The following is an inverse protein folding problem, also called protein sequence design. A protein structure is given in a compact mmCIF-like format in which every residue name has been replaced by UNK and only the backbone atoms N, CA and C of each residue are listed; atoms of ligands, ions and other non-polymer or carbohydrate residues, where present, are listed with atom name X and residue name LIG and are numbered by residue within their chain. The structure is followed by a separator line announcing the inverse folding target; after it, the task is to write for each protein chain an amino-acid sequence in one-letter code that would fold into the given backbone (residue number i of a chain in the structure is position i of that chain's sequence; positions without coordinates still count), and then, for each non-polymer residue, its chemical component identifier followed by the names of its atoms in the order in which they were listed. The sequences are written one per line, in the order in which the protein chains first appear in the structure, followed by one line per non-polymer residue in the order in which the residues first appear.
data_IF_713185948535
#
_entry.id   IF_713185948535
#
_cell.length_a   1.000
_cell.length_b   1.000
_cell.length_c   1.000
_cell.angle_alpha   90.00
_cell.angle_beta   90.00
_cell.angle_gamma   90.00
#
_symmetry.space_group_name_H-M   'P 1'
#
loop_
_entity.id
_entity.type
_entity.pdbx_description
1 polymer ?
#
# COMPACT_ATOMS: atom_id res chain seq x y z
N UNK A 1 -10.51 -25.24 -31.18
CA UNK A 1 -10.68 -23.68 -30.66
C UNK A 1 -11.23 -23.55 -29.38
N UNK A 2 -12.23 -24.08 -29.15
CA UNK A 2 -12.98 -24.10 -28.07
C UNK A 2 -12.06 -24.51 -26.57
N UNK A 3 -11.03 -25.63 -26.45
CA UNK A 3 -10.10 -25.95 -25.95
C UNK A 3 -8.91 -24.83 -25.26
N UNK A 4 -8.59 -24.17 -25.93
CA UNK A 4 -7.42 -22.91 -26.22
C UNK A 4 -8.07 -22.16 -25.18
N UNK A 5 -9.59 -21.72 -26.07
CA UNK A 5 -10.08 -20.58 -25.05
C UNK A 5 -10.96 -21.01 -23.34
N UNK A 6 -11.19 -22.14 -23.31
CA UNK A 6 -10.71 -22.70 -21.63
C UNK A 6 -9.70 -22.65 -21.21
N UNK A 7 -8.37 -23.02 -21.75
CA UNK A 7 -7.08 -23.03 -20.94
C UNK A 7 -7.06 -21.10 -20.75
N UNK A 8 -7.32 -20.50 -21.70
CA UNK A 8 -7.24 -18.65 -21.53
C UNK A 8 -8.19 -18.29 -20.09
N UNK A 9 -9.32 -19.05 -20.62
CA UNK A 9 -10.05 -19.07 -19.39
C UNK A 9 -9.31 -19.08 -17.94
N UNK A 10 -9.11 -20.28 -17.96
CA UNK A 10 -8.62 -20.93 -16.72
C UNK A 10 -7.58 -20.28 -16.35
N UNK A 11 -6.50 -20.02 -16.99
CA UNK A 11 -5.10 -19.10 -16.84
C UNK A 11 -5.58 -17.37 -16.15
N UNK A 12 -6.77 -16.87 -17.12
CA UNK A 12 -7.29 -15.65 -16.09
C UNK A 12 -7.70 -16.12 -15.01
N UNK A 13 -8.28 -16.98 -14.87
CA UNK A 13 -8.95 -17.25 -13.33
C UNK A 13 -7.74 -17.49 -12.38
N UNK A 14 -6.55 -18.11 -12.75
CA UNK A 14 -5.00 -17.94 -11.43
C UNK A 14 -4.47 -16.89 -12.16
N UNK A 15 -4.30 -15.98 -12.60
CA UNK A 15 -3.93 -14.48 -12.57
C UNK A 15 -4.61 -13.81 -11.61
N UNK A 16 -6.36 -13.79 -11.97
CA UNK A 16 -6.62 -13.01 -11.19
C UNK A 16 -6.78 -13.41 -9.67
N UNK A 17 -6.87 -14.58 -9.49
CA UNK A 17 -6.10 -14.82 -8.03
C UNK A 17 -4.43 -14.89 -7.65
N UNK A 18 -3.62 -14.39 -8.65
CA UNK A 18 -2.19 -14.29 -8.30
C UNK A 18 -1.85 -12.87 -7.53
N UNK A 19 -2.86 -11.69 -7.79
CA UNK A 19 -3.12 -10.22 -7.34
C UNK A 19 -3.61 -10.64 -5.89
N UNK A 20 -4.31 -11.91 -5.65
CA UNK A 20 -4.87 -12.00 -3.74
C UNK A 20 -3.59 -12.76 -2.93
N UNK A 21 -2.95 -13.80 -4.17
CA UNK A 21 -1.52 -13.90 -3.51
C UNK A 21 -0.55 -13.53 -3.38
N UNK A 22 -0.37 -12.11 -4.48
CA UNK A 22 0.73 -11.45 -4.17
C UNK A 22 0.55 -10.14 -2.68
N UNK A 23 -0.80 -9.83 -2.90
CA UNK A 23 -1.13 -8.85 -1.43
C UNK A 23 -0.38 -9.84 -0.86
N UNK A 24 -1.38 -10.67 -0.18
CA UNK A 24 -0.86 -11.66 1.18
C UNK A 24 0.17 -11.95 1.53
N UNK A 25 1.31 -12.16 0.39
CA UNK A 25 2.48 -12.57 0.46
C UNK A 25 3.54 -11.19 0.80
N UNK A 26 2.77 -10.01 0.10
CA UNK A 26 3.43 -8.59 0.41
C UNK A 26 2.86 -8.84 2.30
N UNK A 27 1.83 -8.70 2.75
CA UNK A 27 1.31 -8.49 4.09
C UNK A 27 2.38 -9.64 4.82
N UNK A 28 2.40 -10.62 4.63
CA UNK A 28 3.66 -11.99 4.83
C UNK A 28 4.95 -10.83 5.31
N UNK A 29 5.21 -10.55 4.34
CA UNK A 29 7.08 -10.22 4.20
C UNK A 29 7.06 -8.85 5.41
N UNK A 30 5.92 -8.01 4.98
CA UNK A 30 5.78 -6.99 6.40
C UNK A 30 6.13 -7.31 7.60
N UNK A 31 4.79 -8.07 7.80
CA UNK A 31 4.57 -8.86 9.55
C UNK A 31 6.41 -9.24 9.63
N UNK A 32 6.74 -10.74 9.02
CA UNK A 32 8.45 -10.60 9.20
C UNK A 32 9.04 -9.92 9.44
N UNK A 33 9.37 -9.12 8.72
CA UNK A 33 10.01 -7.87 8.89
C UNK A 33 9.88 -7.18 10.22
N UNK A 34 8.70 -6.80 11.17
CA UNK A 34 8.28 -6.07 11.92
C UNK A 34 8.62 -7.20 12.81
N UNK A 35 7.98 -8.53 12.71
CA UNK A 35 8.64 -9.58 13.61
C UNK A 35 10.27 -9.66 14.06
N UNK A 36 10.93 -9.32 12.57
CA UNK A 36 12.66 -9.79 12.38
C UNK A 36 12.92 -8.59 14.00
N UNK A 37 12.43 -6.58 13.69
CA UNK A 37 13.42 -5.80 14.41
C UNK A 37 12.62 -6.13 15.56
N UNK A 38 11.01 -7.03 16.26
CA UNK A 38 10.87 -6.49 17.49
C UNK A 38 11.96 -8.01 18.09
N UNK A 39 12.26 -9.04 17.41
CA UNK A 39 12.71 -10.15 17.90
C UNK A 39 14.66 -9.84 18.07
N UNK A 40 15.19 -8.76 17.14
CA UNK A 40 16.05 -8.20 17.40
C UNK A 40 16.49 -6.94 18.74
N UNK A 41 15.51 -6.28 18.59
CA UNK A 41 15.37 -5.63 19.56
C UNK A 41 15.35 -6.44 21.32
N UNK A 42 14.78 -7.55 21.55
CA UNK A 42 14.56 -8.27 22.41
C UNK A 42 15.77 -8.71 22.34
N UNK A 43 16.39 -9.18 21.74
CA UNK A 43 17.99 -9.81 21.88
C UNK A 43 19.35 -9.25 22.25
N UNK A 44 19.35 -8.07 21.09
CA UNK A 44 20.51 -7.53 21.27
C UNK A 44 20.28 -5.81 21.78
N UNK A 45 18.86 -5.41 21.96
CA UNK A 45 18.33 -4.72 22.53
C UNK A 45 18.66 -3.39 21.00
N UNK A 46 17.94 -1.96 21.62
CA UNK A 46 17.08 -1.11 20.14
C UNK A 46 17.95 -0.83 19.82
N UNK A 47 19.10 -0.09 19.96
CA UNK A 47 20.26 0.40 19.42
C UNK A 47 20.99 -1.21 18.26
N UNK A 48 21.19 -2.31 18.46
CA UNK A 48 21.01 -3.29 17.49
C UNK A 48 19.97 -2.97 16.08
N UNK A 49 18.92 -2.75 16.59
CA UNK A 49 17.65 -3.17 15.85
C UNK A 49 17.67 -1.90 14.83
N UNK A 50 18.17 -0.53 15.13
CA UNK A 50 18.30 0.56 14.42
C UNK A 50 19.46 0.21 13.24
N UNK A 51 20.32 0.08 14.00
CA UNK A 51 21.70 0.05 13.08
C UNK A 51 21.40 -1.17 11.69
N UNK A 52 20.89 -2.17 12.41
CA UNK A 52 20.63 -3.56 11.27
C UNK A 52 19.01 -3.41 10.44
N UNK A 53 18.63 -1.55 10.51
CA UNK A 53 17.28 -2.06 9.94
C UNK A 53 16.88 -2.39 8.89
N UNK A 54 17.96 -2.29 7.90
CA UNK A 54 17.77 -2.63 6.80
C UNK A 54 17.54 -4.04 6.40
N UNK A 55 15.93 -4.49 5.42
CA UNK A 55 15.13 -4.91 5.39
C UNK A 55 16.49 -6.90 5.18
N UNK A 56 17.00 -6.39 4.10
CA UNK A 56 18.29 -7.65 4.08
C UNK A 56 18.98 -8.05 5.21
N UNK A 57 19.27 -7.42 5.77
CA UNK A 57 20.02 -7.36 7.49
C UNK A 57 18.68 -8.41 8.56
N UNK A 58 18.17 -7.50 8.35
CA UNK A 58 16.76 -8.49 9.36
C UNK A 58 15.98 -9.26 8.99
N UNK A 59 16.07 -9.98 7.68
CA UNK A 59 15.91 -11.59 7.68
C UNK A 59 17.01 -11.92 7.61
N UNK A 60 17.95 -11.78 6.89
CA UNK A 60 19.38 -12.27 7.96
C UNK A 60 19.39 -13.11 8.83
N UNK A 61 19.00 -12.26 9.83
CA UNK A 61 19.77 -12.26 11.23
C UNK A 61 18.48 -13.01 11.58
N UNK A 62 17.28 -12.70 11.51
CA UNK A 62 16.06 -13.55 11.97
C UNK A 62 16.37 -15.15 11.10
N UNK A 63 16.83 -15.15 9.94
CA UNK A 63 17.23 -16.61 9.50
C UNK A 63 17.89 -17.27 10.55
N UNK A 64 19.41 -16.56 11.34
CA UNK A 64 21.00 -17.05 11.76
C UNK A 64 19.75 -17.11 13.23
N UNK A 65 18.89 -16.78 13.40
CA UNK A 65 17.88 -16.82 14.65
C UNK A 65 17.46 -17.99 14.98
N UNK A 66 16.61 -18.58 13.79
CA UNK A 66 15.43 -19.88 13.61
C UNK A 66 16.69 -20.59 13.61
N UNK A 67 17.75 -20.67 12.79
CA UNK A 67 18.97 -21.82 13.28
C UNK A 67 19.39 -22.04 13.96
N UNK A 68 19.62 -20.98 14.91
CA UNK A 68 20.50 -21.62 16.14
C UNK A 68 19.30 -22.02 16.97
N UNK A 69 17.90 -21.25 17.23
CA UNK A 69 16.94 -22.04 17.69
C UNK A 69 16.68 -23.67 17.19
N UNK A 70 16.86 -23.80 15.72
CA UNK A 70 16.30 -25.63 15.35
C UNK A 70 17.86 -26.37 16.00
N UNK A 71 19.35 -25.59 15.72
CA UNK A 71 20.43 -26.38 16.23
C UNK A 71 20.64 -26.75 17.86
N UNK A 72 20.03 -25.90 18.87
CA UNK A 72 20.19 -25.87 20.42
C UNK A 72 18.85 -26.46 20.66
N UNK A 73 17.78 -27.19 20.41
CA UNK A 73 16.43 -27.15 20.69
C UNK A 73 16.40 -27.78 21.99
N UNK A 74 17.71 -28.23 22.60
CA UNK A 74 17.05 -29.26 23.67
C UNK A 74 17.62 -28.22 25.14
N UNK A 75 18.48 -27.55 24.43
CA UNK A 75 18.77 -25.99 25.33
C UNK A 75 18.23 -24.74 25.20
N UNK A 76 16.56 -24.96 24.76
CA UNK A 76 16.53 -23.82 24.65
C UNK A 76 15.73 -23.03 26.21
N UNK A 77 16.45 -21.72 26.44
CA UNK A 77 16.11 -21.47 27.18
C UNK A 77 14.23 -20.75 27.51
N UNK A 78 13.55 -20.76 28.54
CA UNK A 78 12.30 -20.63 28.71
C UNK A 78 12.58 -18.81 28.48
N UNK A 79 13.65 -18.04 28.60
CA UNK A 79 13.51 -16.88 28.22
C UNK A 79 13.77 -16.91 27.15
N UNK A 80 14.12 -17.51 26.24
CA UNK A 80 14.32 -17.53 24.69
C UNK A 80 12.45 -17.77 24.32
N UNK A 81 12.06 -18.48 24.28
CA UNK A 81 11.01 -18.81 24.02
C UNK A 81 9.60 -17.97 24.06
N UNK A 82 9.95 -16.85 25.35
CA UNK A 82 9.25 -16.00 25.80
C UNK A 82 9.36 -14.96 24.54
N UNK A 83 10.68 -14.22 24.45
CA UNK A 83 11.36 -13.58 23.38
C UNK A 83 10.60 -13.63 22.33
N UNK A 84 10.30 -14.87 21.65
CA UNK A 84 10.15 -15.06 20.19
C UNK A 84 8.66 -15.16 20.27
N UNK A 85 7.65 -15.64 21.05
CA UNK A 85 6.26 -15.06 21.66
C UNK A 85 5.91 -13.74 21.92
N UNK A 86 6.61 -12.82 22.27
CA UNK A 86 6.46 -11.47 21.99
C UNK A 86 6.60 -11.23 21.11
N UNK A 87 7.92 -11.24 20.33
CA UNK A 87 8.24 -11.12 18.96
C UNK A 87 6.91 -10.78 18.06
N UNK A 88 6.32 -12.51 18.19
CA UNK A 88 5.17 -13.27 17.40
C UNK A 88 3.72 -11.90 17.17
N UNK A 89 3.85 -11.50 19.09
CA UNK A 89 2.44 -10.89 18.89
C UNK A 89 2.52 -9.37 19.03
N UNK A 90 3.75 -8.96 18.93
CA UNK A 90 3.99 -7.39 19.46
C UNK A 90 3.39 -6.89 17.86
N UNK A 91 3.72 -7.09 16.44
CA UNK A 91 3.13 -6.66 15.43
C UNK A 91 1.93 -6.28 15.37
N UNK A 92 1.05 -7.77 15.60
CA UNK A 92 -0.69 -7.36 16.01
C UNK A 92 -0.82 -6.62 16.87
N UNK A 93 -0.11 -6.50 18.41
CA UNK A 93 -0.82 -5.46 18.84
C UNK A 93 -0.38 -4.08 18.40
N UNK A 94 0.59 -3.90 17.77
CA UNK A 94 0.95 -2.46 17.17
C UNK A 94 0.35 -1.92 16.33
N UNK A 95 -0.23 -3.17 15.09
CA UNK A 95 -1.53 -3.22 14.49
C UNK A 95 -2.91 -2.38 15.26
N UNK A 96 -3.15 -3.60 15.85
CA UNK A 96 -4.54 -3.02 16.51
C UNK A 96 -4.84 -1.96 17.35
N UNK A 97 -3.16 -1.00 17.88
CA UNK A 97 -2.88 0.01 18.65
C UNK A 97 -3.08 1.39 17.65
N UNK A 98 -2.31 1.30 16.57
CA UNK A 98 -2.38 2.07 15.14
C UNK A 98 -4.10 2.00 14.48
N UNK A 99 -4.75 0.87 14.49
CA UNK A 99 -6.16 0.93 13.75
C UNK A 99 -6.78 1.45 15.29
N UNK A 100 -6.66 1.69 16.61
CA UNK A 100 -7.28 2.12 17.26
C UNK A 100 -7.12 3.96 17.26
N UNK A 101 -6.17 4.40 16.83
CA UNK A 101 -5.73 5.92 16.65
C UNK A 101 -6.77 6.24 15.98
N UNK A 102 -7.32 7.48 16.03
CA UNK A 102 -8.14 8.46 15.08
C UNK A 102 -6.90 8.97 14.27
N UNK A 103 -6.25 8.80 13.23
CA UNK A 103 -5.77 9.20 11.85
C UNK A 103 -6.05 10.36 12.12
N UNK A 104 -7.62 10.77 11.43
CA UNK A 104 -8.42 11.61 10.69
C UNK A 104 -7.77 13.12 11.40
N UNK A 105 -8.00 12.63 12.94
CA UNK A 105 -7.73 13.82 13.52
C UNK A 105 -5.94 14.06 13.66
N UNK A 106 -5.25 13.18 13.94
CA UNK A 106 -3.63 13.10 13.94
C UNK A 106 -3.45 13.85 13.11
N UNK A 107 -3.65 13.54 11.55
CA UNK A 107 -3.77 14.22 10.50
C UNK A 107 -3.98 15.52 9.86
N UNK A 108 -5.05 16.00 10.14
CA UNK A 108 -5.39 17.81 10.57
C UNK A 108 -5.08 18.36 11.03
N UNK A 109 -4.58 17.97 12.25
CA UNK A 109 -3.91 18.44 13.14
C UNK A 109 -2.07 19.23 12.93
N UNK A 110 -1.64 17.69 11.70
CA UNK A 110 -0.31 17.96 11.71
C UNK A 110 -0.20 18.72 10.43
N UNK A 111 -1.43 18.84 9.42
CA UNK A 111 -1.72 19.57 8.57
C UNK A 111 -1.44 21.19 9.06
N UNK A 112 -2.28 21.14 10.40
CA UNK A 112 -2.55 22.41 10.32
C UNK A 112 -1.10 23.11 11.02
N UNK A 113 -0.54 22.60 11.72
CA UNK A 113 0.63 22.44 12.09
C UNK A 113 2.15 23.00 11.22
N UNK A 114 1.92 22.57 10.33
CA UNK A 114 2.88 22.56 8.84
C UNK A 114 1.97 23.92 8.50
N UNK A 115 1.21 23.84 7.86
CA UNK A 115 0.35 25.55 7.53
C UNK A 115 0.81 26.34 8.06
N UNK A 116 0.78 26.34 9.79
CA UNK A 116 1.09 27.30 10.44
C UNK A 116 2.78 27.65 10.54
N UNK A 117 3.73 26.86 10.81
CA UNK A 117 5.22 26.46 10.28
C UNK A 117 5.38 26.98 8.64
N UNK A 118 4.99 27.14 7.87
CA UNK A 118 4.91 27.46 6.76
C UNK A 118 4.62 29.13 6.22
N UNK A 119 3.54 29.22 6.68
CA UNK A 119 3.21 30.98 6.63
C UNK A 119 3.73 31.41 8.05
N UNK A 120 5.06 31.41 8.87
CA UNK A 120 5.66 32.22 9.89
C UNK A 120 6.69 32.28 9.32
N UNK A 121 7.52 30.98 7.81
CA UNK A 121 8.60 31.52 7.55
C UNK A 121 8.64 32.82 6.09
N UNK A 122 7.19 32.40 5.98
CA UNK A 122 7.08 33.51 4.80
C UNK A 122 6.49 35.52 5.73
N UNK A 123 5.85 35.23 6.74
CA UNK A 123 5.56 36.23 7.30
C UNK A 123 6.33 37.26 8.10
N UNK A 124 8.01 36.75 7.71
CA UNK A 124 9.05 38.14 8.34
C UNK A 124 9.81 38.88 7.08
N UNK A 125 9.12 39.29 6.61
CA UNK A 125 9.36 39.82 5.23
C UNK A 125 8.21 41.15 5.04
N UNK A 126 7.39 41.15 5.13
CA UNK A 126 6.16 42.44 4.68
C UNK A 126 5.49 43.19 5.73
N UNK A 127 6.30 43.39 6.80
CA UNK A 127 6.01 44.68 7.77
C UNK A 127 5.76 45.59 7.32
N UNK A 128 6.94 45.86 5.48
CA UNK A 128 6.75 47.24 5.77
C UNK A 128 6.01 47.40 3.85
N UNK A 129 5.11 46.92 4.20
CA UNK A 129 3.91 47.53 2.28
C UNK A 129 2.63 47.82 2.93
N UNK A 130 1.89 48.85 3.16
CA UNK A 130 0.83 49.57 2.74
C UNK A 130 -0.65 49.11 3.02
N UNK A 131 -1.26 49.75 3.95
CA UNK A 131 -2.29 49.78 4.05
C UNK A 131 -3.12 50.03 2.30
N UNK A 132 -3.73 49.13 1.93
CA UNK A 132 -5.23 49.27 0.66
C UNK A 132 -5.69 48.70 0.92
N UNK A 133 -7.30 49.11 1.49
CA UNK A 133 -8.16 48.18 0.60
C UNK A 133 -8.34 47.24 0.02
N UNK A 134 -9.18 46.08 0.22
CA UNK A 134 -9.37 44.77 -0.88
C UNK A 134 -9.82 43.89 0.05
N UNK A 135 -11.38 44.09 -0.27
CA UNK A 135 -12.51 42.95 0.12
C UNK A 135 -12.15 42.36 -1.22
N UNK A 136 -12.05 40.84 -0.17
CA UNK A 136 -12.33 39.88 -1.46
C UNK A 136 -13.04 38.47 -0.64
N UNK A 137 -13.90 38.13 -1.42
CA UNK A 137 -15.15 37.54 -1.24
C UNK A 137 -14.63 36.02 -0.56
N UNK A 138 -15.23 35.28 -0.05
CA UNK A 138 -15.12 33.53 0.20
C UNK A 138 -15.86 32.89 -1.16
N UNK A 139 -14.45 31.95 -1.76
CA UNK A 139 -14.43 31.95 -2.79
C UNK A 139 -14.80 29.91 -2.50
N UNK A 140 -15.31 29.73 -1.47
CA UNK A 140 -14.77 28.28 -1.17
C UNK A 140 -16.31 27.25 -2.02
N UNK A 141 -17.11 27.91 -2.63
CA UNK A 141 -18.19 27.50 -3.60
C UNK A 141 -17.86 26.67 -4.93
N UNK A 142 -16.62 27.17 -5.53
CA UNK A 142 -16.57 26.79 -7.31
C UNK A 142 -15.58 25.29 -6.77
N UNK A 143 -14.92 25.19 -5.87
CA UNK A 143 -13.91 23.96 -5.85
C UNK A 143 -14.62 22.45 -6.02
N UNK A 144 -15.52 22.44 -5.44
CA UNK A 144 -16.33 20.94 -5.29
C UNK A 144 -16.94 20.79 -6.52
N UNK A 145 -17.87 21.82 -7.27
CA UNK A 145 -18.30 21.43 -8.48
C UNK A 145 -17.03 20.93 -9.65
N UNK A 146 -15.57 21.69 -9.67
CA UNK A 146 -15.09 20.72 -10.46
C UNK A 146 -14.13 19.25 -10.01
N UNK A 147 -14.61 18.79 -9.23
CA UNK A 147 -14.10 17.44 -8.75
C UNK A 147 -15.54 16.14 -9.10
N UNK A 148 -16.63 17.14 -9.14
CA UNK A 148 -17.57 16.21 -9.35
C UNK A 148 -17.62 16.17 -11.09
N UNK A 149 -17.69 17.03 -11.95
CA UNK A 149 -17.44 17.04 -12.80
C UNK A 149 -16.30 16.14 -13.54
N UNK A 150 -15.08 15.96 -13.20
CA UNK A 150 -13.91 15.39 -13.30
C UNK A 150 -14.23 14.18 -13.19
N UNK A 151 -15.15 13.74 -12.21
CA UNK A 151 -15.28 12.00 -11.93
C UNK A 151 -16.47 11.70 -12.85
N UNK A 152 -17.84 12.65 -13.51
CA UNK A 152 -18.17 11.80 -13.99
C UNK A 152 -17.67 11.74 -15.57
N UNK A 153 -16.65 13.10 -15.98
CA UNK A 153 -15.54 12.80 -17.08
C UNK A 153 -15.26 11.67 -17.26
N UNK A 154 -14.00 10.92 -15.97
CA UNK A 154 -13.60 10.14 -15.85
C UNK A 154 -14.54 8.88 -15.58
N UNK A 155 -15.59 8.56 -15.72
CA UNK A 155 -16.76 7.41 -16.19
C UNK A 155 -17.22 7.30 -17.39
N UNK A 156 -17.24 8.67 -17.75
CA UNK A 156 -17.60 8.56 -18.96
C UNK A 156 -16.65 7.76 -20.18
N UNK A 157 -15.36 8.53 -19.97
CA UNK A 157 -14.07 7.74 -21.04
C UNK A 157 -13.57 5.94 -20.36
N UNK A 158 -14.20 5.93 -19.23
CA UNK A 158 -14.42 4.23 -19.01
C UNK A 158 -14.88 3.60 -20.04
N UNK A 159 -16.24 4.10 -19.70
CA UNK A 159 -17.66 3.50 -20.37
C UNK A 159 -17.11 3.57 -21.96
N UNK A 160 -16.64 4.42 -22.80
CA UNK A 160 -16.09 4.72 -24.07
C UNK A 160 -15.26 3.13 -23.95
N UNK A 161 -14.33 3.68 -24.02
CA UNK A 161 -13.05 2.43 -23.84
C UNK A 161 -13.47 1.15 -23.57
N UNK A 162 -14.65 0.38 -22.78
CA UNK A 162 -14.84 -0.85 -22.88
C UNK A 162 -15.62 -0.84 -23.71
N UNK A 163 -16.47 -0.01 -24.46
CA UNK A 163 -17.45 -0.17 -25.27
C UNK A 163 -16.24 -0.48 -26.87
N UNK A 164 -15.54 0.43 -27.03
CA UNK A 164 -14.40 0.31 -27.94
C UNK A 164 -13.56 -0.92 -27.84
N UNK A 165 -13.23 -1.44 -26.46
CA UNK A 165 -12.18 -3.00 -26.73
C UNK A 165 -13.44 -3.80 -27.13
N UNK A 166 -14.99 -4.03 -26.40
CA UNK A 166 -15.92 -5.16 -26.89
C UNK A 166 -15.69 -4.85 -28.63
N UNK A 167 -16.14 -3.34 -29.53
CA UNK A 167 -16.39 -3.69 -30.71
C UNK A 167 -15.13 -4.22 -31.49
N UNK A 168 -14.27 -4.07 -30.95
CA UNK A 168 -12.76 -4.28 -31.44
C UNK A 168 -12.59 -5.94 -31.32
N UNK A 169 -13.26 -6.75 -29.81
CA UNK A 169 -13.23 -7.94 -29.87
C UNK A 169 -14.14 -8.41 -30.97
N UNK A 170 -15.42 -8.38 -30.58
CA UNK A 170 -16.32 -8.11 -31.70
C UNK A 170 -15.88 -8.61 -33.45
N UNK A 171 -15.46 -7.32 -33.83
CA UNK A 171 -14.51 -7.51 -35.14
C UNK A 171 -13.57 -8.10 -35.46
N UNK A 172 -13.02 -8.54 -34.43
CA UNK A 172 -11.97 -9.87 -34.72
C UNK A 172 -12.44 -10.80 -34.95
N UNK A 173 -13.42 -11.24 -33.96
CA UNK A 173 -14.00 -12.12 -33.93
C UNK A 173 -15.02 -12.64 -34.85
N UNK A 174 -15.57 -11.78 -35.37
CA UNK A 174 -16.37 -12.18 -36.72
C UNK A 174 -15.11 -12.48 -38.26
N UNK A 175 -14.33 -11.92 -37.92
CA UNK A 175 -12.89 -11.82 -39.08
C UNK A 175 -12.83 -13.55 -38.61
N UNK A 176 -12.01 -13.95 -37.78
CA UNK A 176 -11.81 -15.46 -37.76
C UNK A 176 -12.95 -16.29 -37.82
N UNK A 177 -13.88 -15.98 -37.66
CA UNK A 177 -15.20 -17.04 -37.90
C UNK A 177 -15.54 -16.91 -39.72
N UNK A 178 -16.04 -16.10 -40.03
CA UNK A 178 -15.75 -15.37 -41.45
C UNK A 178 -14.39 -16.21 -42.45
N UNK A 179 -13.39 -16.26 -42.13
CA UNK A 179 -12.15 -16.22 -42.64
C UNK A 179 -12.23 -18.36 -42.24
N UNK A 180 -12.93 -18.75 -41.27
CA UNK A 180 -13.03 -20.20 -41.02
C UNK A 180 -13.94 -20.81 -41.87
N UNK A 181 -14.90 -19.96 -42.09
CA UNK A 181 -15.97 -20.57 -43.42
C UNK A 181 -15.65 -20.56 -44.57
N UNK A 182 -14.24 -19.96 -45.01
CA UNK A 182 -14.21 -19.35 -46.60
C UNK A 182 -13.24 -20.63 -46.98
N UNK A 183 -12.85 -21.94 -46.09
CA UNK A 183 -11.58 -22.71 -46.33
C UNK A 183 -12.03 -24.03 -46.10
N UNK A 184 -13.69 -24.06 -46.54
CA UNK A 184 -14.12 -25.42 -47.09
C UNK A 184 -14.79 -25.09 -48.61
#
# INVERSE_FOLDING_TARGET
MISLFYKLRLLNYILGSFKDIFVKLFFITIYLYAFSIVLMCLSHGLHYAVEFSSPRNAFSQLYLYFKWCYDNKDNLDYGMSIRILVALFTPNFLYKLLCSIKWKYLIEKAIIKIKQCLNTKYSNKDIYANNKAGIYADDSGKQERSYEDTVRLMNHLKQFLVQDIEQAIDKRLYEIFLASRKKN
#
